data_IF_507683866827
#
_entry.id   IF_507683866827
#
_cell.length_a   1.000
_cell.length_b   1.000
_cell.length_c   1.000
_cell.angle_alpha   90.00
_cell.angle_beta   90.00
_cell.angle_gamma   90.00
#
_symmetry.space_group_name_H-M   'P 1'
#
loop_
_entity.id
_entity.type
_entity.pdbx_description
1 polymer ?
#
# COMPACT_ATOMS: atom_id res chain seq x y z
N UNK A 1 48.58 0.94 41.49
CA UNK A 1 46.86 0.98 41.78
C UNK A 1 45.94 0.36 40.67
N UNK A 2 45.47 -0.85 40.65
CA UNK A 2 45.08 -1.19 39.32
C UNK A 2 43.45 -0.58 39.37
N UNK A 3 43.02 0.32 38.28
CA UNK A 3 41.69 0.59 37.96
C UNK A 3 41.06 -0.23 38.06
N UNK A 4 39.50 -0.13 39.03
CA UNK A 4 38.22 -0.91 38.35
C UNK A 4 37.24 -1.46 37.31
N UNK A 5 37.67 -2.22 36.79
CA UNK A 5 36.93 -2.45 35.37
C UNK A 5 35.98 -2.93 35.72
N UNK A 6 34.89 -1.88 35.32
CA UNK A 6 33.50 -2.20 35.87
C UNK A 6 32.77 -2.95 34.60
N UNK A 7 32.47 -4.13 34.72
CA UNK A 7 31.77 -5.25 34.14
C UNK A 7 30.59 -4.64 33.00
N UNK A 8 30.89 -4.98 31.90
CA UNK A 8 30.24 -4.37 30.61
C UNK A 8 28.04 -5.04 31.09
N UNK A 9 27.67 -4.14 31.32
CA UNK A 9 26.27 -3.95 31.27
C UNK A 9 26.42 -5.18 29.92
N UNK A 10 25.76 -6.32 29.95
CA UNK A 10 25.10 -7.23 29.04
C UNK A 10 23.73 -6.40 28.81
N UNK A 11 23.62 -5.69 27.55
CA UNK A 11 22.36 -5.36 26.80
C UNK A 11 20.91 -6.22 27.02
N UNK A 12 19.79 -6.25 28.56
CA UNK A 12 19.35 -7.06 28.25
C UNK A 12 18.28 -7.15 26.85
N UNK A 13 17.91 -7.93 25.63
CA UNK A 13 17.12 -7.81 24.92
C UNK A 13 15.91 -7.36 25.24
N UNK A 14 15.60 -5.91 25.25
CA UNK A 14 14.09 -6.12 25.27
C UNK A 14 13.05 -6.96 24.39
N UNK A 15 12.63 -7.82 25.38
CA UNK A 15 11.55 -8.63 24.41
C UNK A 15 10.26 -8.04 23.88
N UNK A 16 10.25 -6.96 23.61
CA UNK A 16 8.48 -6.11 23.39
C UNK A 16 9.14 -5.45 21.79
N UNK A 17 8.92 -6.06 20.73
CA UNK A 17 8.37 -5.67 19.48
C UNK A 17 7.17 -6.59 19.03
N UNK A 18 6.34 -5.80 19.32
CA UNK A 18 4.87 -6.16 18.74
C UNK A 18 5.13 -6.81 17.30
N UNK A 19 4.44 -8.00 17.23
CA UNK A 19 4.01 -8.49 15.90
C UNK A 19 2.96 -7.74 14.72
N UNK A 20 4.06 -6.83 14.40
CA UNK A 20 3.27 -5.81 13.40
C UNK A 20 3.39 -6.43 12.25
N UNK A 21 2.59 -7.45 11.02
CA UNK A 21 3.41 -7.08 9.61
C UNK A 21 4.28 -7.96 9.09
N UNK A 22 4.68 -9.19 9.43
CA UNK A 22 5.54 -9.58 8.73
C UNK A 22 4.98 -9.19 7.03
N UNK A 23 5.06 -8.09 6.49
CA UNK A 23 5.04 -8.15 5.04
C UNK A 23 5.86 -8.64 4.52
N UNK A 24 5.65 -10.00 3.81
CA UNK A 24 6.25 -11.03 2.74
C UNK A 24 7.27 -9.62 1.79
N UNK A 25 8.69 -9.98 1.81
CA UNK A 25 9.10 -8.90 0.56
C UNK A 25 8.54 -8.88 -0.95
N UNK A 26 7.82 -10.11 -1.05
CA UNK A 26 6.73 -9.90 -2.18
C UNK A 26 5.61 -8.81 -2.06
N UNK A 27 4.68 -8.69 -0.78
CA UNK A 27 4.05 -7.80 -0.64
C UNK A 27 4.48 -6.62 -0.82
N UNK A 28 5.41 -6.17 0.02
CA UNK A 28 6.55 -5.28 -0.19
C UNK A 28 6.46 -5.04 -1.31
N UNK A 29 7.08 -5.58 -2.47
CA UNK A 29 7.37 -5.39 -3.50
C UNK A 29 5.99 -4.72 -4.75
N UNK A 30 5.15 -5.37 -4.18
CA UNK A 30 3.67 -5.23 -5.14
C UNK A 30 3.65 -3.86 -4.09
N UNK A 31 3.23 -3.48 -3.17
CA UNK A 31 3.36 -2.14 -2.68
C UNK A 31 3.99 -1.17 -3.02
N UNK A 32 5.63 -1.36 -3.16
CA UNK A 32 6.43 -0.22 -4.37
C UNK A 32 6.18 -0.28 -5.33
N UNK A 33 5.52 -1.55 -5.91
CA UNK A 33 5.26 -1.04 -7.80
C UNK A 33 3.78 -0.23 -7.98
N UNK A 34 3.33 -0.51 -7.07
CA UNK A 34 1.52 0.02 -7.00
C UNK A 34 2.05 1.54 -6.28
N UNK A 35 2.79 2.08 -5.64
CA UNK A 35 3.12 3.73 -4.98
C UNK A 35 4.27 4.14 -6.25
N UNK A 36 4.82 3.33 -7.22
CA UNK A 36 5.02 3.84 -8.40
C UNK A 36 3.73 4.47 -9.85
N UNK A 37 2.93 3.95 -9.29
CA UNK A 37 1.73 3.62 -10.10
C UNK A 37 1.43 5.22 -10.74
N UNK A 38 0.48 5.52 -9.47
CA UNK A 38 0.01 7.00 -8.86
C UNK A 38 1.20 7.98 -9.30
N UNK A 39 2.11 7.70 -8.88
CA UNK A 39 3.59 9.22 -9.33
C UNK A 39 3.58 9.17 -10.65
N UNK A 40 3.06 8.77 -11.72
CA UNK A 40 3.38 8.85 -13.31
C UNK A 40 1.71 9.34 -13.56
N UNK A 41 0.40 9.39 -12.95
CA UNK A 41 -0.78 9.31 -13.13
C UNK A 41 -0.60 10.64 -13.81
N UNK A 42 -0.97 10.62 -15.10
CA UNK A 42 -1.25 11.75 -16.04
C UNK A 42 -2.41 11.26 -17.00
N UNK A 43 -3.26 12.24 -17.93
CA UNK A 43 -4.22 11.86 -18.74
C UNK A 43 -3.37 10.59 -19.79
N UNK A 44 -2.18 11.20 -20.57
CA UNK A 44 -1.34 10.27 -21.19
C UNK A 44 -0.96 8.75 -21.01
N UNK A 45 -1.03 8.57 -19.19
CA UNK A 45 -0.64 7.55 -19.26
C UNK A 45 -1.89 6.67 -18.37
N UNK A 46 -3.23 6.76 -18.39
CA UNK A 46 -4.23 6.23 -17.20
C UNK A 46 -4.57 5.16 -17.70
N UNK A 47 -4.60 5.09 -19.16
CA UNK A 47 -4.95 3.62 -19.35
C UNK A 47 -4.08 1.92 -19.02
N UNK A 48 -2.65 3.02 -19.53
CA UNK A 48 -1.27 1.95 -19.13
C UNK A 48 -1.26 2.03 -17.45
N UNK A 49 -1.47 2.87 -16.82
CA UNK A 49 -1.66 2.50 -15.37
C UNK A 49 -2.34 1.80 -14.28
N UNK A 50 -3.56 1.97 -15.64
CA UNK A 50 -4.93 1.22 -14.90
C UNK A 50 -4.47 -0.52 -14.91
N UNK A 51 -4.09 -0.82 -16.26
CA UNK A 51 -3.71 -2.19 -16.32
C UNK A 51 -2.36 -2.72 -15.48
N UNK A 52 -1.39 -1.69 -15.58
CA UNK A 52 -0.64 -2.07 -13.63
C UNK A 52 -1.56 -2.39 -12.64
N UNK A 53 -1.84 -1.85 -12.67
CA UNK A 53 -3.05 -1.76 -11.49
C UNK A 53 -3.79 -3.15 -11.21
N UNK A 54 -4.34 -3.63 -12.18
CA UNK A 54 -4.91 -5.02 -12.48
C UNK A 54 -3.99 -6.09 -12.57
N UNK A 55 -2.91 -6.20 -13.26
CA UNK A 55 -1.62 -6.76 -13.30
C UNK A 55 -1.28 -7.10 -11.57
N UNK A 56 -0.94 -6.06 -10.53
CA UNK A 56 -0.59 -6.48 -9.42
C UNK A 56 -1.24 -7.57 -8.66
N UNK A 57 -2.22 -7.75 -9.02
CA UNK A 57 -3.15 -9.41 -8.35
C UNK A 57 -3.60 -8.60 -7.31
N UNK A 58 -4.73 -7.91 -7.36
CA UNK A 58 -5.08 -7.40 -5.66
C UNK A 58 -5.70 -8.21 -4.76
N UNK A 59 -4.66 -8.92 -3.75
CA UNK A 59 -5.79 -10.35 -3.54
C UNK A 59 -6.31 -10.09 -1.92
N UNK A 60 -5.56 -9.26 -1.97
CA UNK A 60 -6.16 -8.54 -0.14
C UNK A 60 -5.95 -6.91 0.22
N UNK A 61 -6.77 -6.50 1.32
CA UNK A 61 -6.89 -5.57 1.35
C UNK A 61 -6.08 -4.46 2.11
N UNK A 62 -5.05 -4.96 2.26
CA UNK A 62 -3.75 -4.45 2.90
C UNK A 62 -3.58 -3.64 1.51
N UNK A 63 -3.04 -3.85 0.40
CA UNK A 63 -3.29 -3.68 -1.23
C UNK A 63 -4.15 -2.83 -1.72
N UNK A 64 -5.01 -3.49 -1.45
CA UNK A 64 -6.58 -2.35 -1.61
C UNK A 64 -5.89 -1.31 -1.61
N UNK A 65 -6.55 -0.89 0.31
CA UNK A 65 -6.76 0.28 0.74
C UNK A 65 -5.19 1.05 0.56
N UNK A 66 -4.08 0.35 0.29
CA UNK A 66 -2.51 1.29 -0.55
C UNK A 66 -2.93 1.90 -1.92
N UNK A 67 -3.96 1.02 -2.56
CA UNK A 67 -4.41 1.65 -4.05
C UNK A 67 -5.23 2.95 -3.71
N UNK A 68 -6.33 2.81 -3.25
CA UNK A 68 -7.25 3.75 -2.88
C UNK A 68 -6.33 4.88 -1.66
N UNK A 69 -5.63 4.45 -1.18
CA UNK A 69 -5.38 6.11 -0.42
C UNK A 69 -4.04 6.88 -1.07
N UNK A 70 -3.45 6.02 -2.10
CA UNK A 70 -2.66 6.70 -2.95
C UNK A 70 -3.39 7.56 -4.23
N UNK A 71 -4.55 7.22 -4.78
CA UNK A 71 -5.19 7.75 -5.71
C UNK A 71 -5.72 9.33 -5.20
N UNK A 72 -6.03 8.95 -3.67
CA UNK A 72 -6.61 10.16 -3.09
C UNK A 72 -5.62 11.00 -2.58
N UNK A 73 -4.36 10.87 -2.13
CA UNK A 73 -3.13 12.04 -1.96
C UNK A 73 -2.93 12.30 -3.52
N UNK A 74 -3.07 11.92 -4.31
CA UNK A 74 -2.94 12.67 -5.98
C UNK A 74 -3.77 13.21 -6.15
N UNK A 75 -5.40 12.67 -6.11
CA UNK A 75 -6.34 13.76 -6.06
C UNK A 75 -6.00 14.98 -5.53
N UNK A 76 -5.97 14.97 -4.12
CA UNK A 76 -5.45 16.35 -3.32
C UNK A 76 -4.70 17.07 -3.63
N UNK A 77 -3.43 16.36 -4.20
CA UNK A 77 -2.41 16.98 -4.87
C UNK A 77 -2.73 17.73 -6.15
N UNK A 78 -3.64 17.37 -6.85
CA UNK A 78 -3.57 17.45 -8.62
C UNK A 78 -5.13 17.70 -8.38
N UNK A 79 -5.78 18.75 -7.96
CA UNK A 79 -7.46 19.06 -8.22
C UNK A 79 -7.19 19.18 -9.71
N UNK A 80 -6.45 19.60 -10.15
CA UNK A 80 -6.97 19.92 -11.84
C UNK A 80 -7.29 18.61 -12.78
N UNK A 81 -6.84 17.18 -12.05
CA UNK A 81 -7.20 16.17 -12.75
C UNK A 81 -8.00 15.26 -11.98
N UNK A 82 -8.60 15.35 -10.89
CA UNK A 82 -10.05 14.92 -10.05
C UNK A 82 -10.82 14.69 -11.11
N UNK A 83 -11.08 14.78 -11.78
CA UNK A 83 -12.46 14.11 -12.84
C UNK A 83 -11.66 12.50 -13.23
N UNK A 84 -10.38 12.78 -13.70
CA UNK A 84 -9.38 11.64 -14.38
C UNK A 84 -9.13 10.49 -13.19
N UNK A 85 -8.98 10.80 -11.75
CA UNK A 85 -8.72 10.23 -10.99
C UNK A 85 -10.07 9.62 -10.23
N UNK A 86 -11.15 10.31 -10.54
CA UNK A 86 -12.91 9.88 -10.36
C UNK A 86 -13.03 8.64 -11.47
N UNK A 87 -12.70 8.90 -12.71
CA UNK A 87 -13.50 7.75 -13.70
C UNK A 87 -12.08 6.54 -13.37
N UNK A 88 -10.95 6.87 -12.85
CA UNK A 88 -10.10 5.58 -12.17
C UNK A 88 -10.53 4.97 -11.45
N UNK A 89 -11.38 5.55 -10.24
CA UNK A 89 -11.89 4.96 -9.05
C UNK A 89 -13.62 4.28 -9.49
N UNK A 90 -14.11 4.71 -10.30
CA UNK A 90 -15.22 4.15 -11.30
C UNK A 90 -14.12 2.78 -11.80
N UNK A 91 -13.58 2.78 -12.83
CA UNK A 91 -13.12 1.55 -13.46
C UNK A 91 -12.79 0.17 -12.78
N UNK A 92 -11.66 1.05 -11.51
CA UNK A 92 -11.07 -0.02 -10.33
C UNK A 92 -12.33 -0.63 -10.26
N UNK A 93 -13.68 0.29 -9.81
CA UNK A 93 -14.76 -0.35 -9.20
C UNK A 93 -15.29 -1.81 -9.72
N UNK A 94 -15.09 -1.27 -11.03
CA UNK A 94 -15.90 -2.40 -12.11
C UNK A 94 -15.09 -3.87 -11.89
N UNK A 95 -13.87 -3.76 -12.19
CA UNK A 95 -12.57 -4.45 -12.63
C UNK A 95 -12.43 -5.29 -11.58
N UNK A 96 -11.86 -5.23 -10.47
CA UNK A 96 -11.18 -5.67 -9.81
C UNK A 96 -12.82 -6.37 -8.94
N UNK A 97 -12.24 -7.87 -8.07
CA UNK A 97 -12.88 -8.63 -7.80
C UNK A 97 -13.15 -8.24 -6.43
N UNK A 98 -14.13 -8.71 -5.91
CA UNK A 98 -14.75 -8.70 -4.40
C UNK A 98 -13.84 -9.59 -3.34
N UNK A 99 -13.45 -8.90 -2.51
CA UNK A 99 -12.53 -9.59 -1.66
C UNK A 99 -13.56 -9.85 -0.52
N UNK A 100 -13.20 -11.35 0.24
CA UNK A 100 -14.11 -11.55 1.31
C UNK A 100 -13.82 -11.46 2.96
N UNK A 101 -13.60 -10.82 4.12
CA UNK A 101 -13.16 -11.39 5.22
C UNK A 101 -14.03 -11.30 6.27
N UNK A 102 -13.48 -12.78 6.65
CA UNK A 102 -14.70 -12.86 7.89
C UNK A 102 -15.94 -12.55 7.99
N UNK A 103 -16.41 -13.20 6.54
CA UNK A 103 -17.87 -13.35 5.98
C UNK A 103 -18.12 -11.81 5.43
N UNK A 104 -17.49 -10.80 5.82
CA UNK A 104 -18.12 -9.39 4.68
C UNK A 104 -17.13 -9.40 3.32
N UNK A 105 -18.44 -9.19 2.67
CA UNK A 105 -17.52 -8.79 1.21
C UNK A 105 -16.96 -7.11 1.27
N UNK A 106 -15.78 -7.28 0.64
CA UNK A 106 -15.07 -5.75 0.70
C UNK A 106 -14.94 -5.47 -0.48
N UNK A 107 -15.57 -4.68 -0.64
CA UNK A 107 -15.42 -3.96 -2.32
C UNK A 107 -14.74 -2.79 -2.56
N UNK A 108 -14.13 -2.55 -3.59
CA UNK A 108 -13.43 -1.11 -3.77
C UNK A 108 -14.34 -0.14 -3.12
N UNK A 109 -15.91 -0.12 -3.61
CA UNK A 109 -16.90 0.99 -3.10
C UNK A 109 -17.35 1.50 -1.31
N UNK A 110 -17.24 -0.47 -0.70
CA UNK A 110 -17.40 -0.41 0.92
C UNK A 110 -16.45 -1.30 1.54
#
# INVERSE_FOLDING_TARGET
MPSPQTPLQVMQKAEKKYEIGKVTDEEEAKQRQLKAIPNKLTPQNFEKLFEQVMQVNIDNVITLSGVISQIFDKALTEPTFCEMYAKFCFHLAAELPDLSIENEIITFKR
#
